data_IF_408781855753
#
_entry.id   IF_408781855753
#
_cell.length_a   1.000
_cell.length_b   1.000
_cell.length_c   1.000
_cell.angle_alpha   90.00
_cell.angle_beta   90.00
_cell.angle_gamma   90.00
#
_symmetry.space_group_name_H-M   'P 1'
#
loop_
_entity.id
_entity.type
_entity.pdbx_description
1 polymer ?
#
# COMPACT_ATOMS: atom_id res chain seq x y z
N UNK A 1 11.06 -15.64 -22.43
CA UNK A 1 11.43 -14.85 -21.95
C UNK A 1 12.07 -14.63 -20.36
N UNK A 2 12.93 -13.65 -20.79
CA UNK A 2 13.91 -13.48 -19.24
C UNK A 2 12.82 -12.65 -18.41
N UNK A 3 12.60 -13.16 -17.23
CA UNK A 3 12.28 -12.98 -15.99
C UNK A 3 13.76 -11.62 -15.49
N UNK A 4 13.20 -10.57 -15.96
CA UNK A 4 13.79 -9.23 -15.28
C UNK A 4 13.57 -9.25 -13.93
N UNK A 5 13.77 -9.93 -12.58
CA UNK A 5 13.77 -9.46 -11.56
C UNK A 5 14.17 -8.08 -11.33
N UNK A 6 13.41 -7.19 -11.31
CA UNK A 6 13.86 -5.77 -11.03
C UNK A 6 14.19 -5.64 -9.30
N UNK A 7 15.37 -5.55 -9.22
CA UNK A 7 15.87 -5.04 -8.06
C UNK A 7 15.25 -3.91 -7.12
N UNK A 8 14.45 -3.68 -6.65
CA UNK A 8 14.22 -2.34 -5.84
C UNK A 8 15.43 -2.08 -4.76
N UNK A 9 16.23 -0.91 -5.01
CA UNK A 9 17.25 -0.30 -4.58
C UNK A 9 17.69 0.18 -3.13
N UNK A 10 16.20 0.43 -2.83
CA UNK A 10 16.21 1.00 -1.16
C UNK A 10 15.32 0.24 -0.22
N UNK A 11 15.69 -0.18 0.45
CA UNK A 11 15.69 -0.72 1.93
C UNK A 11 14.76 0.19 2.72
N UNK A 12 13.17 -0.24 3.21
CA UNK A 12 12.90 0.08 4.15
C UNK A 12 13.87 -0.03 5.51
N UNK A 13 13.99 1.22 6.34
CA UNK A 13 14.94 0.89 7.27
C UNK A 13 13.52 1.84 8.20
N UNK A 14 14.20 0.92 10.01
CA UNK A 14 13.22 1.74 10.97
C UNK A 14 14.66 1.92 11.97
N UNK A 15 14.45 3.40 12.45
CA UNK A 15 14.86 3.75 13.32
C UNK A 15 13.63 3.58 14.67
N UNK A 16 14.44 3.20 15.80
CA UNK A 16 13.58 3.06 16.57
C UNK A 16 14.30 3.12 18.11
N UNK A 17 15.31 4.52 17.74
CA UNK A 17 16.48 5.03 18.59
C UNK A 17 15.73 6.27 19.23
N UNK A 18 14.18 6.64 18.77
CA UNK A 18 13.90 7.66 19.24
C UNK A 18 12.89 7.04 20.53
N UNK A 19 12.97 5.73 20.48
CA UNK A 19 11.63 5.38 21.78
C UNK A 19 12.64 4.77 22.72
N UNK A 20 13.84 4.83 22.59
CA UNK A 20 14.97 3.81 23.52
C UNK A 20 15.29 4.70 24.60
N UNK A 21 15.71 4.81 26.00
CA UNK A 21 16.27 4.95 27.19
C UNK A 21 17.29 6.16 27.18
N UNK A 22 18.12 6.09 26.16
CA UNK A 22 19.35 7.19 25.71
C UNK A 22 18.47 8.32 25.56
N UNK A 23 17.71 7.92 24.58
CA UNK A 23 16.72 9.43 23.84
C UNK A 23 15.78 10.04 24.77
N UNK A 24 14.95 9.58 25.37
CA UNK A 24 14.03 9.87 26.12
C UNK A 24 14.15 9.83 27.81
N UNK A 25 14.44 9.46 27.90
CA UNK A 25 15.42 9.36 29.78
C UNK A 25 14.70 8.35 30.39
N UNK A 26 13.63 7.98 31.53
CA UNK A 26 13.50 7.05 32.54
C UNK A 26 12.11 6.47 31.86
N UNK A 27 11.30 7.19 30.92
CA UNK A 27 10.02 6.42 30.47
C UNK A 27 10.62 5.90 28.57
N UNK A 28 11.67 5.96 28.41
CA UNK A 28 12.17 5.18 27.37
C UNK A 28 12.50 3.89 27.49
N UNK A 29 12.54 3.15 26.43
CA UNK A 29 12.50 1.15 26.19
C UNK A 29 13.70 0.93 26.78
N UNK A 30 14.35 0.46 27.54
CA UNK A 30 16.13 -0.30 27.79
C UNK A 30 16.25 -1.64 26.35
N UNK A 31 17.40 -1.90 26.44
CA UNK A 31 17.75 -2.79 25.80
C UNK A 31 17.10 -4.09 26.62
N UNK A 32 17.20 -4.61 27.62
CA UNK A 32 16.49 -5.15 28.70
C UNK A 32 15.10 -5.21 28.23
N UNK A 33 14.23 -4.78 28.15
CA UNK A 33 12.80 -4.61 27.93
C UNK A 33 12.56 -5.45 26.30
N UNK A 34 13.76 -4.92 25.27
CA UNK A 34 13.39 -5.57 24.19
C UNK A 34 13.56 -7.14 24.23
N UNK A 35 15.03 -7.60 24.83
CA UNK A 35 15.48 -8.51 25.40
C UNK A 35 14.10 -9.45 25.93
N UNK A 36 13.59 -9.21 26.70
CA UNK A 36 12.49 -9.74 27.72
C UNK A 36 11.61 -10.51 27.02
N UNK A 37 10.85 -9.52 26.21
CA UNK A 37 9.91 -9.79 24.88
C UNK A 37 10.44 -10.11 23.83
N UNK A 38 11.71 -10.73 23.01
CA UNK A 38 12.33 -10.88 22.03
C UNK A 38 11.74 -12.50 21.87
N UNK A 39 11.61 -13.33 22.82
CA UNK A 39 11.22 -14.71 22.94
C UNK A 39 9.76 -14.82 22.53
N UNK A 40 8.94 -14.00 22.55
CA UNK A 40 7.41 -13.92 22.64
C UNK A 40 7.11 -13.91 20.79
N UNK A 41 8.03 -12.59 20.93
CA UNK A 41 8.54 -12.34 19.51
C UNK A 41 8.53 -13.16 17.77
N UNK A 42 9.81 -13.82 18.67
CA UNK A 42 10.14 -15.32 18.24
C UNK A 42 9.05 -16.15 17.50
N UNK A 43 8.11 -16.65 18.91
CA UNK A 43 7.40 -17.26 18.90
C UNK A 43 6.24 -17.27 17.71
N UNK A 44 5.99 -15.50 17.74
CA UNK A 44 4.68 -15.46 17.22
C UNK A 44 5.51 -14.75 15.79
N UNK A 45 6.39 -14.75 15.32
CA UNK A 45 7.00 -15.00 13.72
C UNK A 45 6.66 -16.14 13.23
N UNK A 46 7.61 -17.28 13.94
CA UNK A 46 7.31 -18.64 13.93
C UNK A 46 6.11 -18.97 13.33
N UNK A 47 5.34 -18.63 13.72
CA UNK A 47 3.19 -19.17 13.78
C UNK A 47 3.00 -17.87 12.20
N UNK A 48 3.30 -17.12 12.31
CA UNK A 48 2.51 -16.20 11.01
C UNK A 48 3.80 -17.30 9.88
N UNK A 49 5.16 -17.04 9.94
CA UNK A 49 5.46 -17.89 8.64
C UNK A 49 4.81 -19.20 8.89
N UNK A 50 4.62 -20.41 9.79
CA UNK A 50 3.72 -20.89 9.28
C UNK A 50 2.48 -20.96 8.44
N UNK A 51 1.64 -20.11 9.37
CA UNK A 51 0.23 -19.82 8.57
C UNK A 51 0.95 -19.29 6.81
N UNK A 52 1.37 -18.44 6.74
CA UNK A 52 2.20 -17.71 5.35
C UNK A 52 2.39 -19.37 4.55
N UNK A 53 3.06 -20.06 4.77
CA UNK A 53 3.23 -21.49 4.13
C UNK A 53 2.20 -22.25 3.90
N UNK A 54 1.52 -22.21 4.66
CA UNK A 54 -0.25 -22.94 4.89
C UNK A 54 -1.12 -22.42 3.80
N UNK A 55 -0.33 -21.18 3.61
CA UNK A 55 -1.82 -20.56 2.12
C UNK A 55 -2.72 -19.77 3.20
N UNK A 56 -2.87 -19.67 4.49
CA UNK A 56 -3.72 -19.47 5.11
C UNK A 56 -4.04 -17.89 5.40
N UNK A 57 -2.52 -17.19 5.22
CA UNK A 57 -2.74 -15.48 4.86
C UNK A 57 -2.35 -15.40 3.82
N UNK A 58 -3.37 -15.31 2.79
CA UNK A 58 -4.24 -15.05 1.66
C UNK A 58 -3.27 -13.63 0.67
N UNK A 59 -2.89 -12.70 1.65
CA UNK A 59 -2.35 -11.25 1.40
C UNK A 59 -0.42 -11.66 0.81
N UNK A 60 -0.08 -12.64 1.39
CA UNK A 60 1.16 -13.05 2.01
C UNK A 60 2.12 -12.89 0.74
N UNK A 61 1.64 -13.50 -0.32
CA UNK A 61 2.05 -14.12 -1.64
C UNK A 61 1.60 -12.95 -3.05
N UNK A 62 0.92 -11.82 -2.43
CA UNK A 62 0.33 -11.19 -3.18
C UNK A 62 1.54 -10.19 -4.52
N UNK A 63 2.55 -9.93 -3.76
CA UNK A 63 3.70 -8.78 -4.00
C UNK A 63 4.27 -9.90 -5.02
N UNK A 64 4.40 -11.11 -5.09
CA UNK A 64 4.65 -12.10 -6.39
C UNK A 64 3.72 -12.65 -7.24
N UNK A 65 2.53 -12.13 -7.43
CA UNK A 65 1.81 -12.12 -8.29
C UNK A 65 1.90 -11.36 -9.47
N UNK A 66 2.91 -11.51 -10.56
CA UNK A 66 3.65 -10.86 -11.20
C UNK A 66 2.54 -11.05 -12.30
N UNK A 67 1.91 -11.89 -12.57
CA UNK A 67 0.49 -12.19 -13.93
C UNK A 67 -0.38 -11.29 -14.09
N UNK A 68 -1.03 -11.38 -12.62
CA UNK A 68 -2.21 -10.70 -12.39
C UNK A 68 -1.79 -9.17 -12.50
N UNK A 69 -1.13 -8.82 -11.61
CA UNK A 69 -0.60 -7.12 -11.72
C UNK A 69 -0.41 -6.99 -13.50
N UNK A 70 0.14 -7.65 -14.05
CA UNK A 70 0.41 -7.58 -15.68
C UNK A 70 -1.01 -7.36 -16.53
N UNK A 71 -1.39 -8.62 -15.82
CA UNK A 71 -3.21 -8.25 -16.49
C UNK A 71 -3.93 -7.01 -16.02
N UNK A 72 -3.79 -5.91 -14.72
CA UNK A 72 -4.74 -5.07 -14.28
C UNK A 72 -3.84 -3.75 -15.00
N UNK A 73 -1.99 -3.96 -15.30
CA UNK A 73 -1.99 -2.92 -16.03
C UNK A 73 -2.48 -2.87 -17.42
N UNK A 74 -2.09 -4.25 -18.21
CA UNK A 74 -3.02 -4.03 -19.46
C UNK A 74 -4.44 -3.49 -19.65
N UNK A 75 -5.27 -3.56 -18.49
CA UNK A 75 -6.62 -3.18 -18.84
C UNK A 75 -6.41 -1.92 -18.41
N UNK A 76 -5.68 -1.10 -17.11
CA UNK A 76 -5.39 0.16 -17.14
C UNK A 76 -5.03 0.56 -18.43
N UNK A 77 -4.05 0.49 -19.19
CA UNK A 77 -3.92 0.86 -20.59
C UNK A 77 -5.05 1.01 -21.34
N UNK A 78 -5.73 -0.03 -21.42
CA UNK A 78 -6.88 -0.17 -22.41
C UNK A 78 -7.75 1.14 -21.87
N UNK A 79 -7.34 1.37 -20.88
CA UNK A 79 -8.43 2.46 -20.86
C UNK A 79 -8.46 4.12 -20.61
N UNK A 80 -6.79 4.28 -20.92
CA UNK A 80 -5.95 5.66 -21.31
C UNK A 80 -6.91 6.28 -22.66
N UNK A 81 -7.61 7.32 -22.44
CA UNK A 81 -7.81 8.21 -23.71
C UNK A 81 -9.47 7.54 -23.88
N UNK A 82 -10.13 6.75 -23.15
CA UNK A 82 -11.33 6.27 -23.45
C UNK A 82 -12.35 6.25 -21.96
N UNK A 83 -12.07 7.16 -20.62
CA UNK A 83 -12.53 7.31 -19.91
C UNK A 83 -11.97 8.71 -19.41
N UNK A 84 -12.77 9.89 -18.75
CA UNK A 84 -12.01 10.95 -18.90
C UNK A 84 -11.78 10.98 -16.71
N UNK A 85 -12.73 10.03 -16.46
CA UNK A 85 -12.45 9.59 -14.40
C UNK A 85 -12.81 8.20 -14.41
N UNK A 86 -12.31 7.90 -13.55
CA UNK A 86 -12.74 6.19 -12.78
C UNK A 86 -13.10 6.26 -11.64
N UNK A 87 -14.35 5.73 -11.26
CA UNK A 87 -14.83 5.53 -9.90
C UNK A 87 -14.81 4.55 -9.44
N UNK A 88 -13.95 4.27 -7.77
CA UNK A 88 -14.14 3.18 -7.06
C UNK A 88 -14.98 3.69 -6.46
N UNK A 89 -16.15 2.49 -6.07
CA UNK A 89 -17.13 2.58 -5.05
C UNK A 89 -16.52 1.61 -4.47
N UNK A 90 -16.53 1.56 -3.09
CA UNK A 90 -15.68 1.24 -2.22
C UNK A 90 -15.70 1.83 -0.52
N UNK A 91 -15.50 0.91 0.40
CA UNK A 91 -15.12 1.41 1.74
C UNK A 91 -14.57 0.75 2.65
N UNK A 92 -13.78 1.16 3.44
CA UNK A 92 -12.87 0.94 4.21
C UNK A 92 -11.34 0.23 3.17
N UNK A 93 -10.86 -0.71 3.67
CA UNK A 93 -10.15 -1.73 2.37
C UNK A 93 -9.88 -1.64 1.52
N UNK A 94 -11.26 -1.76 0.45
CA UNK A 94 -11.37 -1.12 -0.51
C UNK A 94 -11.37 -0.21 -1.42
N UNK A 95 -11.02 1.11 -0.05
CA UNK A 95 -11.26 2.40 -0.36
C UNK A 95 -9.80 3.13 -0.12
N UNK A 96 -9.39 2.64 1.37
CA UNK A 96 -8.34 3.05 1.24
C UNK A 96 -6.16 3.11 0.66
N UNK A 97 -7.11 1.41 0.76
CA UNK A 97 -5.87 0.95 -0.09
C UNK A 97 -5.46 1.65 -1.33
N UNK A 98 -6.51 1.98 -2.66
CA UNK A 98 -6.01 2.45 -3.51
C UNK A 98 -6.00 4.27 -3.12
N UNK A 99 -6.95 4.74 -2.30
CA UNK A 99 -6.14 6.44 -1.84
C UNK A 99 -4.95 6.75 -1.32
N UNK A 100 -4.38 5.13 -0.59
CA UNK A 100 -2.74 5.34 -0.34
C UNK A 100 -2.04 5.44 -1.03
N UNK A 101 -2.47 4.48 -1.94
CA UNK A 101 -1.84 4.53 -3.52
C UNK A 101 -1.11 5.51 -4.09
N UNK A 102 -3.00 6.09 -4.77
CA UNK A 102 -2.56 7.40 -5.45
C UNK A 102 -2.47 8.79 -4.66
N UNK A 103 -2.51 8.62 -3.57
CA UNK A 103 -1.68 10.14 -2.40
C UNK A 103 -0.47 9.96 -2.65
N UNK A 104 -0.15 8.63 -2.29
CA UNK A 104 1.12 8.65 -2.26
C UNK A 104 2.42 8.40 -3.50
N UNK A 105 1.91 8.12 -4.47
CA UNK A 105 2.25 8.29 -5.62
C UNK A 105 1.65 8.69 -7.47
N UNK A 106 1.07 9.73 -6.90
CA UNK A 106 0.65 10.32 -8.03
C UNK A 106 1.10 12.23 -7.57
N UNK A 107 1.24 12.91 -8.70
CA UNK A 107 1.69 13.73 -8.16
C UNK A 107 0.76 14.62 -7.75
N UNK A 108 0.66 16.08 -6.83
CA UNK A 108 -0.03 16.82 -5.97
C UNK A 108 -1.08 17.33 -7.01
N UNK A 109 -2.29 17.01 -6.86
CA UNK A 109 -3.59 17.75 -7.41
C UNK A 109 -3.41 17.12 -9.08
N UNK A 110 -3.30 15.79 -8.89
CA UNK A 110 -3.29 14.81 -9.87
C UNK A 110 -4.82 14.54 -10.96
N UNK A 111 -5.89 15.03 -10.04
CA UNK A 111 -7.10 14.82 -10.73
C UNK A 111 -7.01 16.79 -10.99
N UNK A 112 -6.92 17.62 -10.74
CA UNK A 112 -6.72 18.80 -11.29
C UNK A 112 -6.01 19.09 -12.56
N UNK A 113 -5.05 18.55 -13.19
CA UNK A 113 -4.46 18.42 -13.92
C UNK A 113 -5.15 18.14 -15.67
N UNK A 114 -4.65 18.54 -16.66
CA UNK A 114 -5.22 18.09 -17.56
C UNK A 114 -5.04 16.34 -18.08
N UNK A 115 -5.27 16.11 -19.52
CA UNK A 115 -5.00 15.16 -20.08
C UNK A 115 -3.66 14.43 -19.78
N UNK A 116 -3.09 15.36 -20.48
CA UNK A 116 -1.58 15.09 -21.25
C UNK A 116 -0.71 15.19 -19.70
N UNK A 117 -1.13 15.91 -18.81
CA UNK A 117 -0.46 15.94 -17.42
C UNK A 117 -0.55 14.72 -16.54
N UNK A 118 -1.46 13.69 -17.08
CA UNK A 118 -1.83 12.82 -15.94
C UNK A 118 -1.05 11.49 -17.02
N UNK A 119 -0.68 12.25 -18.38
CA UNK A 119 -0.13 10.73 -19.35
C UNK A 119 -1.55 10.29 -20.01
N UNK A 120 -2.45 10.54 -20.52
CA UNK A 120 -3.63 9.95 -20.84
C UNK A 120 -4.57 9.48 -19.78
N UNK A 121 -4.08 9.13 -18.35
CA UNK A 121 -5.17 8.32 -17.62
C UNK A 121 -6.00 9.49 -17.00
N UNK A 122 -7.25 8.79 -16.67
CA UNK A 122 -8.40 9.08 -16.09
C UNK A 122 -8.07 9.88 -14.79
N UNK A 123 -9.10 10.77 -14.23
CA UNK A 123 -8.98 11.28 -12.57
C UNK A 123 -9.70 10.18 -12.21
N UNK A 124 -9.06 9.76 -10.78
CA UNK A 124 -9.38 8.77 -9.91
C UNK A 124 -10.49 9.24 -9.14
N UNK A 125 -11.46 9.12 -8.92
CA UNK A 125 -12.71 9.67 -7.11
C UNK A 125 -12.53 8.20 -6.61
N UNK A 126 -12.41 8.39 -5.29
CA UNK A 126 -13.25 7.07 -4.14
C UNK A 126 -14.02 7.41 -3.82
N UNK A 127 -15.29 6.83 -4.09
CA UNK A 127 -16.34 7.07 -3.69
C UNK A 127 -16.52 6.53 -2.43
N UNK A 128 -16.11 6.75 -1.25
CA UNK A 128 -16.27 5.90 0.05
C UNK A 128 -17.39 5.74 1.08
N UNK A 129 -17.86 7.05 0.57
CA UNK A 129 -19.68 7.57 1.67
C UNK A 129 -20.77 7.55 0.80
N UNK A 130 -22.25 7.10 1.48
CA UNK A 130 -23.55 7.23 1.24
C UNK A 130 -23.87 8.42 1.09
N UNK A 131 -23.42 9.70 1.48
CA UNK A 131 -23.84 10.61 1.52
C UNK A 131 -24.33 11.28 0.28
N UNK A 132 -25.84 11.76 0.33
CA UNK A 132 -26.14 12.30 -1.01
C UNK A 132 -25.65 13.13 -1.72
N UNK A 133 -25.03 14.39 -0.54
CA UNK A 133 -24.26 15.11 -1.28
C UNK A 133 -22.85 15.16 -1.77
N UNK A 134 -22.68 13.63 -1.32
CA UNK A 134 -21.12 13.36 -1.68
C UNK A 134 -21.33 12.77 -3.25
N UNK A 135 -22.48 11.77 -2.98
CA UNK A 135 -23.04 10.90 -4.30
C UNK A 135 -22.81 11.97 -5.62
N UNK A 136 -23.86 13.06 -5.29
CA UNK A 136 -24.02 14.37 -6.53
C UNK A 136 -22.91 15.13 -6.89
N UNK A 137 -21.96 15.41 -5.71
CA UNK A 137 -20.77 16.14 -6.02
C UNK A 137 -19.66 15.26 -7.06
N UNK A 138 -19.67 14.06 -7.20
CA UNK A 138 -18.85 12.47 -7.99
C UNK A 138 -19.18 12.97 -9.83
#
# INVERSE_FOLDING_TARGET
MKESKKVFSKKISVDYAPAMKDSIGAEGLSSADLRKIAPTVRAAVKKLNARRKSGEVGFAELPGDLKNASAIIRYADKLKGKCGCFVVLGIGGSALGPRALIDALTPAFYNLRDAAGRGGRPRVIIADNISPEFVQSV
#
